data_IF_370001283126
#
_entry.id   IF_370001283126
#
_cell.length_a   1.000
_cell.length_b   1.000
_cell.length_c   1.000
_cell.angle_alpha   90.00
_cell.angle_beta   90.00
_cell.angle_gamma   90.00
#
_symmetry.space_group_name_H-M   'P 1'
#
loop_
_entity.id
_entity.type
_entity.pdbx_description
1 polymer ?
#
# COMPACT_ATOMS: atom_id res chain seq x y z
N UNK A 1 -36.18 -28.03 -33.84
CA UNK A 1 -34.79 -26.99 -33.43
C UNK A 1 -34.84 -25.93 -33.37
N UNK A 2 -35.13 -25.61 -34.82
CA UNK A 2 -35.35 -24.03 -35.28
C UNK A 2 -36.44 -23.09 -34.61
N UNK A 3 -38.02 -23.52 -34.70
CA UNK A 3 -38.89 -22.87 -33.95
C UNK A 3 -38.68 -22.71 -32.43
N UNK A 4 -38.13 -23.71 -31.84
CA UNK A 4 -37.56 -23.70 -30.54
C UNK A 4 -36.85 -22.20 -30.35
N UNK A 5 -35.63 -22.10 -31.15
CA UNK A 5 -34.48 -21.05 -31.07
C UNK A 5 -34.93 -19.71 -30.87
N UNK A 6 -35.73 -19.94 -31.89
CA UNK A 6 -36.98 -18.20 -33.07
C UNK A 6 -37.76 -18.18 -31.57
N UNK A 7 -38.26 -18.64 -31.09
CA UNK A 7 -39.48 -18.31 -29.79
C UNK A 7 -37.89 -17.93 -28.29
N UNK A 8 -37.10 -18.59 -28.11
CA UNK A 8 -36.09 -17.99 -27.33
C UNK A 8 -35.55 -16.82 -27.69
N UNK A 9 -35.10 -16.35 -29.07
CA UNK A 9 -34.62 -15.06 -29.01
C UNK A 9 -35.66 -14.24 -29.05
N UNK A 10 -37.28 -14.53 -29.52
CA UNK A 10 -38.24 -13.61 -28.64
C UNK A 10 -38.01 -12.91 -27.66
N UNK A 11 -38.28 -14.05 -26.71
CA UNK A 11 -38.05 -13.97 -25.39
C UNK A 11 -36.86 -13.04 -24.68
N UNK A 12 -35.45 -13.35 -25.62
CA UNK A 12 -34.70 -12.74 -25.09
C UNK A 12 -33.99 -11.27 -25.89
N UNK A 13 -35.00 -10.25 -26.44
CA UNK A 13 -35.17 -9.12 -26.91
C UNK A 13 -34.50 -8.20 -25.66
N UNK A 14 -34.66 -8.20 -24.43
CA UNK A 14 -34.33 -7.27 -23.37
C UNK A 14 -32.92 -7.29 -23.19
N UNK A 15 -32.16 -8.32 -23.50
CA UNK A 15 -30.50 -8.26 -23.56
C UNK A 15 -30.10 -7.71 -24.83
N UNK A 16 -28.88 -6.87 -24.50
CA UNK A 16 -28.21 -6.28 -25.90
C UNK A 16 -28.07 -7.47 -26.99
N UNK A 17 -28.09 -6.84 -28.00
CA UNK A 17 -27.98 -7.80 -29.74
C UNK A 17 -27.08 -8.49 -29.57
N UNK A 18 -25.77 -8.43 -29.00
CA UNK A 18 -23.93 -9.30 -28.93
C UNK A 18 -24.71 -10.14 -27.87
N UNK A 19 -24.98 -9.81 -26.80
CA UNK A 19 -25.55 -10.40 -25.21
C UNK A 19 -26.21 -11.82 -25.83
N UNK A 20 -27.43 -11.82 -26.76
CA UNK A 20 -27.95 -12.30 -27.11
C UNK A 20 -27.89 -13.27 -27.88
N UNK A 21 -27.06 -12.86 -28.97
CA UNK A 21 -26.96 -14.14 -30.36
C UNK A 21 -25.53 -14.66 -29.44
N UNK A 22 -24.69 -14.26 -28.44
CA UNK A 22 -23.95 -14.98 -27.88
C UNK A 22 -24.66 -16.15 -26.87
N UNK A 23 -25.87 -16.03 -26.58
CA UNK A 23 -26.82 -17.00 -26.02
C UNK A 23 -27.23 -17.68 -26.44
N UNK A 24 -27.80 -17.53 -28.11
CA UNK A 24 -28.74 -18.33 -28.86
C UNK A 24 -27.56 -18.96 -29.82
N UNK A 25 -26.35 -18.95 -29.70
CA UNK A 25 -25.21 -19.75 -30.64
C UNK A 25 -24.71 -20.99 -29.50
N UNK A 26 -24.48 -20.51 -27.94
CA UNK A 26 -24.56 -21.20 -27.05
C UNK A 26 -25.55 -22.52 -27.11
N UNK A 27 -26.83 -22.09 -26.66
CA UNK A 27 -27.97 -23.12 -26.86
C UNK A 27 -28.24 -23.70 -28.27
N UNK A 28 -28.40 -23.31 -28.98
CA UNK A 28 -28.22 -24.06 -30.75
C UNK A 28 -26.98 -24.99 -30.81
N UNK A 29 -25.74 -24.45 -30.42
CA UNK A 29 -24.53 -25.78 -30.04
C UNK A 29 -24.61 -26.90 -29.58
N UNK A 30 -25.38 -26.74 -28.22
CA UNK A 30 -25.81 -27.59 -27.19
C UNK A 30 -26.38 -28.59 -28.00
N UNK A 31 -28.09 -27.64 -28.44
CA UNK A 31 -28.79 -28.93 -28.93
C UNK A 31 -28.86 -29.77 -29.97
N UNK A 32 -27.28 -29.05 -31.41
CA UNK A 32 -27.19 -29.36 -32.15
C UNK A 32 -26.17 -30.41 -31.86
N UNK A 33 -24.79 -30.48 -31.00
CA UNK A 33 -24.02 -31.48 -30.50
C UNK A 33 -25.20 -32.86 -29.45
N UNK A 34 -26.36 -32.63 -28.98
CA UNK A 34 -27.17 -33.38 -28.33
C UNK A 34 -28.04 -34.03 -28.95
N UNK A 35 -27.94 -33.72 -30.42
CA UNK A 35 -28.91 -34.22 -31.14
C UNK A 35 -30.38 -34.21 -31.35
N UNK A 36 -30.85 -32.93 -30.96
CA UNK A 36 -32.12 -32.46 -30.39
C UNK A 36 -32.77 -31.55 -31.63
N UNK A 37 -33.39 -32.06 -32.58
CA UNK A 37 -33.44 -32.03 -34.33
C UNK A 37 -35.29 -31.17 -34.01
N UNK A 38 -36.02 -31.87 -32.96
CA UNK A 38 -37.45 -31.23 -33.11
C UNK A 38 -37.71 -30.94 -31.82
N UNK A 39 -38.59 -30.10 -31.88
CA UNK A 39 -39.13 -28.63 -30.58
C UNK A 39 -39.65 -29.54 -29.44
N UNK A 40 -40.35 -30.69 -29.28
CA UNK A 40 -40.17 -31.30 -28.26
C UNK A 40 -39.49 -31.55 -27.80
N UNK A 41 -38.14 -32.44 -28.51
CA UNK A 41 -36.94 -32.78 -27.56
C UNK A 41 -36.23 -31.89 -26.67
N UNK A 42 -36.33 -30.40 -27.53
CA UNK A 42 -35.53 -29.23 -26.89
C UNK A 42 -36.49 -28.99 -25.63
N UNK A 43 -37.91 -29.01 -25.69
CA UNK A 43 -38.51 -28.96 -24.29
C UNK A 43 -38.07 -29.85 -23.05
N UNK A 44 -38.18 -31.08 -23.40
CA UNK A 44 -37.53 -31.94 -22.40
C UNK A 44 -36.31 -31.84 -21.47
N UNK A 45 -35.28 -31.68 -22.60
CA UNK A 45 -34.02 -31.54 -22.13
C UNK A 45 -33.85 -29.86 -21.00
N UNK A 46 -34.42 -28.57 -22.10
CA UNK A 46 -34.01 -27.37 -21.72
C UNK A 46 -35.40 -26.66 -21.30
N UNK A 47 -36.72 -27.48 -20.94
CA UNK A 47 -37.49 -26.80 -20.35
C UNK A 47 -38.30 -26.03 -21.52
N UNK A 48 -39.52 -25.18 -21.65
CA UNK A 48 -39.97 -24.24 -22.36
C UNK A 48 -39.34 -22.78 -22.90
N UNK A 49 -39.30 -22.49 -24.11
CA UNK A 49 -38.44 -21.53 -24.44
C UNK A 49 -38.59 -19.90 -23.41
N UNK A 50 -39.43 -19.84 -22.93
CA UNK A 50 -40.28 -18.84 -21.81
C UNK A 50 -39.47 -18.87 -21.08
N UNK A 51 -39.26 -20.35 -20.29
CA UNK A 51 -38.32 -20.72 -18.72
C UNK A 51 -37.08 -20.52 -19.02
N UNK A 52 -36.67 -21.30 -20.20
CA UNK A 52 -35.33 -20.82 -20.01
C UNK A 52 -35.05 -19.11 -20.26
N UNK A 53 -35.66 -18.56 -21.52
CA UNK A 53 -35.46 -17.57 -21.42
C UNK A 53 -35.28 -16.30 -19.80
N UNK A 54 -36.42 -16.61 -18.91
CA UNK A 54 -36.59 -16.31 -17.75
C UNK A 54 -35.51 -16.69 -16.79
N UNK A 55 -34.81 -17.69 -16.89
CA UNK A 55 -33.34 -18.16 -16.17
C UNK A 55 -32.42 -17.48 -16.61
N UNK A 56 -32.20 -17.38 -17.92
CA UNK A 56 -30.96 -16.56 -18.76
C UNK A 56 -31.17 -15.15 -18.44
N UNK A 57 -32.00 -14.49 -18.12
CA UNK A 57 -32.72 -12.78 -18.02
C UNK A 57 -32.23 -13.07 -16.75
N UNK A 58 -32.52 -13.49 -15.64
CA UNK A 58 -32.24 -13.75 -14.29
C UNK A 58 -30.53 -13.35 -13.80
N UNK A 59 -29.96 -14.66 -14.62
CA UNK A 59 -28.88 -15.19 -14.32
C UNK A 59 -27.59 -13.48 -14.81
N UNK A 60 -28.30 -13.08 -15.95
CA UNK A 60 -27.29 -11.93 -16.75
C UNK A 60 -28.14 -10.94 -15.54
N UNK A 61 -29.17 -10.56 -14.82
CA UNK A 61 -29.31 -9.60 -14.10
C UNK A 61 -28.16 -9.60 -12.74
N UNK A 62 -28.16 -11.23 -12.47
CA UNK A 62 -27.25 -11.57 -10.89
C UNK A 62 -25.81 -10.83 -11.84
N UNK A 63 -25.46 -11.30 -12.68
CA UNK A 63 -24.05 -11.17 -13.72
C UNK A 63 -23.41 -9.58 -13.44
N UNK A 64 -24.16 -8.50 -13.77
CA UNK A 64 -24.21 -7.34 -13.51
C UNK A 64 -24.21 -6.15 -12.61
N UNK A 65 -25.09 -7.13 -11.70
CA UNK A 65 -24.81 -7.02 -9.76
C UNK A 65 -23.46 -7.32 -9.37
N UNK A 66 -22.82 -8.27 -9.77
CA UNK A 66 -21.24 -8.63 -9.13
C UNK A 66 -20.08 -8.75 -9.87
N UNK A 67 -19.92 -8.00 -11.28
CA UNK A 67 -19.10 -7.18 -12.01
C UNK A 67 -19.02 -6.05 -11.43
N UNK A 68 -17.51 -5.76 -11.10
CA UNK A 68 -17.47 -4.52 -10.18
C UNK A 68 -17.03 -3.01 -10.89
N UNK A 69 -16.89 -3.90 -12.40
CA UNK A 69 -16.64 -2.93 -14.08
C UNK A 69 -17.90 -2.39 -14.71
N UNK A 70 -19.47 -2.88 -13.93
CA UNK A 70 -20.17 -2.15 -15.27
C UNK A 70 -21.37 -1.73 -14.13
N UNK A 71 -21.16 -0.72 -13.34
CA UNK A 71 -22.00 -0.07 -12.41
C UNK A 71 -22.72 0.69 -13.43
N UNK A 72 -24.29 0.11 -13.75
CA UNK A 72 -25.57 0.45 -13.96
C UNK A 72 -26.58 -0.52 -13.93
N UNK A 73 -27.47 -0.32 -12.76
CA UNK A 73 -29.02 -0.27 -13.15
C UNK A 73 -29.93 0.39 -12.74
N UNK A 74 -30.45 0.33 -14.26
CA UNK A 74 -31.80 1.45 -14.61
C UNK A 74 -32.79 0.81 -13.47
N UNK A 75 -33.73 1.50 -12.36
CA UNK A 75 -34.96 2.14 -12.81
C UNK A 75 -35.15 2.64 -11.54
N UNK A 76 -35.78 4.13 -11.30
CA UNK A 76 -36.23 4.93 -12.57
C UNK A 76 -36.20 6.14 -11.66
N UNK A 77 -35.79 7.30 -12.53
CA UNK A 77 -36.27 8.07 -12.65
C UNK A 77 -35.65 9.42 -13.50
N UNK A 78 -35.90 9.72 -14.57
CA UNK A 78 -35.46 10.82 -15.51
C UNK A 78 -34.35 11.93 -14.67
N UNK A 79 -33.31 11.93 -15.03
CA UNK A 79 -32.63 13.15 -15.27
C UNK A 79 -30.76 12.78 -15.68
N UNK A 80 -30.86 12.85 -16.84
CA UNK A 80 -29.35 14.24 -17.30
C UNK A 80 -27.91 13.03 -17.87
N UNK A 81 -27.28 13.73 -18.36
CA UNK A 81 -25.90 12.48 -18.44
C UNK A 81 -24.86 12.56 -17.62
N UNK A 82 -25.21 12.95 -16.68
CA UNK A 82 -24.23 12.57 -15.62
C UNK A 82 -23.40 11.61 -15.02
N UNK A 83 -24.04 10.41 -15.50
CA UNK A 83 -23.24 9.18 -14.94
C UNK A 83 -22.06 8.39 -15.79
N UNK A 84 -22.22 9.44 -17.26
CA UNK A 84 -20.68 9.83 -17.61
C UNK A 84 -19.79 10.45 -17.49
N UNK A 85 -20.40 12.03 -16.96
CA UNK A 85 -19.70 12.43 -16.41
C UNK A 85 -19.20 12.31 -15.00
N UNK A 86 -19.68 11.53 -13.96
CA UNK A 86 -19.14 10.58 -13.29
C UNK A 86 -18.07 10.04 -12.91
N UNK A 87 -18.24 9.39 -14.09
CA UNK A 87 -17.28 7.88 -14.36
C UNK A 87 -15.79 8.84 -15.31
N UNK A 88 -16.23 9.56 -16.14
CA UNK A 88 -15.20 10.57 -16.19
C UNK A 88 -14.33 11.45 -15.45
N UNK A 89 -15.14 11.69 -14.39
CA UNK A 89 -14.88 12.16 -13.55
C UNK A 89 -14.03 11.81 -12.62
N UNK A 90 -14.41 10.80 -12.34
CA UNK A 90 -13.78 9.69 -11.66
C UNK A 90 -12.75 9.19 -12.20
N UNK A 91 -12.44 8.75 -13.19
CA UNK A 91 -10.81 8.44 -14.40
C UNK A 91 -10.31 9.57 -14.47
N UNK A 92 -10.81 11.00 -14.38
CA UNK A 92 -9.89 11.81 -14.46
C UNK A 92 -9.19 12.20 -13.03
N UNK A 93 -9.86 12.36 -11.82
CA UNK A 93 -9.73 12.06 -10.59
C UNK A 93 -8.81 11.14 -10.39
N UNK A 94 -8.97 10.00 -10.64
CA UNK A 94 -8.26 8.58 -10.50
C UNK A 94 -6.89 9.40 -11.78
N UNK A 95 -6.85 9.74 -12.86
CA UNK A 95 -5.65 10.60 -13.65
C UNK A 95 -5.05 11.35 -12.95
N UNK A 96 -5.95 12.09 -12.14
CA UNK A 96 -5.01 13.45 -11.28
C UNK A 96 -4.72 12.46 -10.38
N UNK A 97 -5.03 11.28 -9.66
CA UNK A 97 -4.49 10.71 -8.67
C UNK A 97 -3.29 10.16 -8.58
N UNK A 98 -3.03 9.61 -10.08
CA UNK A 98 -1.32 8.96 -10.28
C UNK A 98 -0.76 10.01 -10.54
N UNK A 99 -0.42 11.17 -10.81
CA UNK A 99 0.33 12.39 -10.76
C UNK A 99 0.33 12.84 -9.23
N UNK A 100 -0.54 12.60 -8.63
CA UNK A 100 -0.27 12.71 -7.04
C UNK A 100 0.16 11.54 -6.26
N UNK A 101 0.37 10.56 -6.40
CA UNK A 101 0.89 9.13 -6.01
C UNK A 101 2.24 9.53 -6.01
N UNK A 102 2.96 9.24 -7.07
CA UNK A 102 4.74 9.47 -7.42
C UNK A 102 4.71 10.84 -6.59
N UNK A 103 4.24 12.11 -6.48
CA UNK A 103 5.03 13.06 -5.08
C UNK A 103 4.86 12.71 -4.05
N UNK A 104 4.12 11.78 -3.84
CA UNK A 104 2.89 11.23 -2.46
C UNK A 104 4.71 10.43 -2.02
N UNK A 105 4.51 9.01 -3.00
CA UNK A 105 6.00 8.02 -3.15
C UNK A 105 6.88 8.86 -2.37
N UNK A 106 7.35 9.89 -3.33
CA UNK A 106 8.57 10.53 -3.14
C UNK A 106 8.75 10.85 -1.63
N UNK A 107 7.70 11.74 -0.78
CA UNK A 107 7.23 12.40 0.05
C UNK A 107 7.74 11.31 1.43
N UNK A 108 7.33 10.17 1.20
CA UNK A 108 7.49 8.97 2.36
C UNK A 108 8.70 8.35 2.06
N UNK A 109 9.03 8.00 0.45
CA UNK A 109 10.76 7.42 1.25
C UNK A 109 11.86 8.63 1.47
N UNK A 110 11.28 9.79 1.35
CA UNK A 110 12.13 10.78 1.35
C UNK A 110 12.24 10.95 3.02
N UNK A 111 11.15 11.50 3.61
CA UNK A 111 10.83 10.75 5.04
C UNK A 111 11.70 9.77 6.01
N UNK A 112 11.41 8.67 5.14
CA UNK A 112 12.02 7.27 6.04
C UNK A 112 13.72 7.45 6.03
N UNK A 113 14.15 7.86 4.58
CA UNK A 113 15.42 8.04 4.59
C UNK A 113 16.07 9.17 5.45
N UNK A 114 15.22 10.48 5.69
CA UNK A 114 15.69 11.58 6.31
C UNK A 114 15.51 10.93 8.04
N UNK A 115 14.95 9.99 8.61
CA UNK A 115 14.86 9.05 9.83
C UNK A 115 15.95 8.58 10.05
N UNK A 116 16.28 8.03 8.59
CA UNK A 116 17.61 7.36 8.95
C UNK A 116 18.57 7.63 8.71
N UNK A 117 18.80 9.16 8.04
CA UNK A 117 19.88 9.88 8.23
C UNK A 117 19.98 10.64 9.44
N UNK A 118 18.91 11.31 10.09
CA UNK A 118 19.08 11.76 11.45
C UNK A 118 19.45 11.07 12.48
N UNK A 119 19.21 9.62 12.79
CA UNK A 119 19.88 8.53 13.15
C UNK A 119 21.31 8.54 13.31
N UNK A 120 22.07 8.32 11.61
CA UNK A 120 22.97 8.09 11.45
C UNK A 120 24.02 9.69 12.16
N UNK A 121 23.44 10.72 12.02
CA UNK A 121 24.03 11.88 11.89
C UNK A 121 24.03 12.27 13.72
N UNK A 122 23.38 11.80 14.46
CA UNK A 122 23.44 11.36 15.52
C UNK A 122 24.94 10.87 15.91
N UNK A 123 24.98 9.77 15.70
CA UNK A 123 26.28 8.63 15.92
C UNK A 123 27.27 9.24 15.58
N UNK A 124 27.47 10.05 14.13
CA UNK A 124 28.52 10.91 13.58
C UNK A 124 28.69 12.01 14.61
N UNK A 125 28.37 12.35 14.96
CA UNK A 125 28.19 14.04 16.19
C UNK A 125 28.27 13.59 17.02
N UNK A 126 28.13 12.38 18.02
CA UNK A 126 28.86 11.87 19.54
C UNK A 126 30.13 11.19 18.94
N UNK A 127 30.85 10.77 17.74
CA UNK A 127 31.84 10.34 17.80
C UNK A 127 32.72 10.95 17.60
N UNK A 128 32.53 12.51 16.54
CA UNK A 128 33.22 13.82 16.29
C UNK A 128 33.50 13.98 17.76
N UNK A 129 32.29 14.14 18.35
CA UNK A 129 32.81 15.32 20.03
C UNK A 129 33.63 14.41 20.87
N UNK A 130 33.13 13.24 20.66
CA UNK A 130 34.50 12.61 21.44
C UNK A 130 35.66 12.32 20.76
N UNK A 131 36.02 12.24 19.74
CA UNK A 131 37.29 12.35 19.03
C UNK A 131 37.88 13.83 19.45
N UNK A 132 37.32 15.17 19.57
CA UNK A 132 37.23 16.19 19.68
C UNK A 132 38.04 16.70 21.10
N UNK A 133 37.47 15.76 22.15
CA UNK A 133 37.74 15.72 23.37
C UNK A 133 39.22 15.27 23.62
N UNK A 134 39.32 14.04 22.70
CA UNK A 134 40.73 13.07 23.37
C UNK A 134 41.34 14.09 22.62
N UNK A 135 41.32 14.87 21.04
CA UNK A 135 42.31 15.84 21.17
C UNK A 135 43.05 16.98 21.84
N UNK A 136 41.93 17.36 22.59
CA UNK A 136 41.82 18.50 23.39
C UNK A 136 42.30 18.12 24.71
N UNK A 137 42.23 17.12 25.53
CA UNK A 137 43.10 16.36 26.73
C UNK A 137 44.32 15.92 26.12
N UNK A 138 44.67 15.61 24.76
CA UNK A 138 46.42 15.85 24.69
C UNK A 138 46.95 16.82 24.55
N UNK A 139 46.68 17.96 23.72
CA UNK A 139 47.16 19.11 23.88
C UNK A 139 46.57 19.67 25.00
N UNK A 140 45.98 19.49 26.25
CA UNK A 140 46.20 20.03 27.59
C UNK A 140 47.32 19.67 27.85
N UNK A 141 47.76 18.14 28.19
CA UNK A 141 48.81 17.32 28.76
C UNK A 141 50.37 17.98 28.18
N UNK A 142 50.15 18.19 26.76
CA UNK A 142 51.17 18.27 26.11
C UNK A 142 51.37 20.14 26.13
N UNK A 143 50.69 20.81 26.50
CA UNK A 143 51.02 22.15 26.77
C UNK A 143 51.08 22.26 28.62
N UNK A 144 50.94 21.43 29.19
CA UNK A 144 50.84 21.25 30.64
C UNK A 144 52.31 21.00 31.12
N UNK A 145 52.92 20.17 29.94
CA UNK A 145 54.38 19.70 30.16
C UNK A 145 55.64 20.58 29.58
N UNK A 146 55.37 21.35 28.50
CA UNK A 146 55.65 22.61 27.91
C UNK A 146 55.82 23.62 29.02
N UNK A 147 54.81 23.96 29.70
CA UNK A 147 54.44 25.05 31.11
C UNK A 147 55.53 24.91 32.08
N UNK A 148 55.64 23.71 32.47
CA UNK A 148 55.86 23.45 33.37
C UNK A 148 57.51 24.50 33.84
N UNK A 149 58.48 24.30 32.41
CA UNK A 149 59.66 24.72 32.16
C UNK A 149 59.54 25.96 32.49
N UNK A 150 58.80 26.72 32.69
CA UNK A 150 58.48 28.64 31.89
C UNK A 150 57.46 29.06 33.49
N UNK A 151 56.59 28.27 33.78
CA UNK A 151 55.98 28.93 34.54
C UNK A 151 54.81 27.75 35.12
N UNK A 152 55.28 27.50 36.52
CA UNK A 152 54.96 26.19 37.58
C UNK A 152 53.24 26.41 37.88
N UNK A 153 52.84 27.49 38.12
CA UNK A 153 51.20 27.70 38.52
C UNK A 153 50.07 26.86 37.41
N UNK A 154 50.50 27.45 36.05
CA UNK A 154 49.49 27.25 34.60
C UNK A 154 50.01 25.54 34.23
N UNK A 155 51.49 25.65 34.34
CA UNK A 155 51.91 24.01 34.07
C UNK A 155 51.08 22.76 34.99
N UNK A 156 51.02 23.29 36.13
CA UNK A 156 50.14 22.33 36.89
C UNK A 156 48.61 22.34 36.99
N UNK A 157 47.78 23.29 36.80
CA UNK A 157 46.68 23.17 36.20
C UNK A 157 46.11 22.64 34.76
N UNK A 158 46.83 22.52 33.76
CA UNK A 158 46.94 22.12 32.09
C UNK A 158 47.02 20.59 32.75
N UNK A 159 48.24 19.80 33.72
CA UNK A 159 48.43 18.85 33.84
C UNK A 159 47.30 18.13 34.42
N UNK A 160 46.86 18.90 35.84
CA UNK A 160 45.83 18.80 36.43
C UNK A 160 44.38 18.54 35.12
N UNK A 161 44.24 19.38 34.22
CA UNK A 161 42.78 19.38 33.79
C UNK A 161 43.25 18.36 32.57
N UNK A 162 44.31 17.73 32.41
CA UNK A 162 44.45 16.83 31.24
C UNK A 162 44.48 15.45 32.38
N UNK A 163 44.73 15.10 33.31
CA UNK A 163 44.12 13.88 34.01
C UNK A 163 42.81 13.93 34.38
N UNK A 164 42.58 14.96 34.81
CA UNK A 164 40.95 14.99 34.58
C UNK A 164 39.67 14.81 33.66
N UNK A 165 40.62 15.73 32.10
CA UNK A 165 39.70 14.90 31.04
C UNK A 165 39.89 13.52 30.29
N UNK A 166 40.97 12.83 30.71
CA UNK A 166 41.80 11.55 31.05
C UNK A 166 40.16 10.39 31.61
N UNK A 167 39.96 10.85 33.02
CA UNK A 167 38.88 10.55 34.05
C UNK A 167 37.65 10.37 33.35
N UNK A 168 37.23 12.01 32.87
CA UNK A 168 35.93 12.15 31.89
C UNK A 168 36.03 11.24 31.02
N UNK A 169 36.86 10.83 30.10
CA UNK A 169 37.21 9.91 28.73
C UNK A 169 36.84 8.56 29.27
N UNK A 170 36.98 8.10 30.42
CA UNK A 170 36.66 6.66 30.59
C UNK A 170 35.42 6.64 31.16
N UNK A 171 34.65 7.56 31.88
CA UNK A 171 33.66 7.65 32.53
C UNK A 171 32.75 7.83 31.10
N UNK A 172 32.76 8.75 29.87
CA UNK A 172 32.66 8.80 28.85
C UNK A 172 32.01 7.77 28.18
N UNK A 173 33.00 6.74 27.77
CA UNK A 173 32.58 5.35 27.35
C UNK A 173 32.01 4.32 27.36
N UNK A 174 31.44 3.99 28.89
CA UNK A 174 30.10 3.11 29.36
C UNK A 174 28.67 4.43 28.70
N UNK A 175 29.02 5.41 28.40
CA UNK A 175 27.83 6.57 27.97
C UNK A 175 27.13 6.28 26.55
N UNK A 176 28.48 6.54 26.03
CA UNK A 176 28.72 5.80 24.61
C UNK A 176 28.13 4.33 23.64
N UNK A 177 28.40 3.12 24.92
CA UNK A 177 28.17 1.89 24.54
C UNK A 177 26.25 1.82 24.78
N UNK A 178 26.12 2.67 25.79
CA UNK A 178 24.79 2.68 26.57
C UNK A 178 23.94 3.43 25.02
N UNK A 179 24.42 4.78 24.70
CA UNK A 179 23.84 5.46 23.63
C UNK A 179 23.71 4.56 22.42
N UNK A 180 24.73 3.79 22.15
CA UNK A 180 25.18 2.88 20.74
C UNK A 180 23.52 1.72 20.94
N UNK A 181 23.19 1.32 22.38
CA UNK A 181 22.66 0.23 22.14
C UNK A 181 21.47 0.27 22.08
N UNK A 182 21.10 2.28 22.89
CA UNK A 182 20.13 2.80 22.84
C UNK A 182 19.44 3.20 20.87
N UNK A 183 20.59 3.60 20.09
CA UNK A 183 20.04 3.27 18.79
C UNK A 183 19.57 2.80 18.35
N UNK A 184 20.54 1.47 18.53
CA UNK A 184 20.28 0.24 17.71
C UNK A 184 18.39 -0.32 18.04
N UNK A 185 18.08 0.05 19.64
CA UNK A 185 16.80 -0.42 19.81
C UNK A 185 16.26 0.46 19.56
N UNK A 186 16.46 1.76 19.44
CA UNK A 186 15.31 3.14 19.02
C UNK A 186 15.39 2.67 17.15
N UNK A 187 16.19 2.41 16.04
CA UNK A 187 16.14 1.54 14.59
C UNK A 187 15.30 0.62 14.88
N UNK A 188 15.17 -0.67 15.87
CA UNK A 188 14.60 -2.12 16.26
C UNK A 188 12.92 -1.48 16.36
N UNK A 189 13.11 -0.51 16.72
CA UNK A 189 11.51 0.13 17.38
C UNK A 189 10.67 0.35 16.37
N UNK A 190 11.21 1.62 15.83
CA UNK A 190 10.63 2.28 14.26
C UNK A 190 10.44 0.70 13.53
N UNK A 191 10.88 -0.10 13.22
CA UNK A 191 11.35 -1.25 12.90
C UNK A 191 9.80 -2.40 12.53
N UNK A 192 9.22 -2.28 13.74
CA UNK A 192 8.41 -3.43 14.80
C UNK A 192 7.76 -2.34 14.78
N UNK A 193 7.39 -1.32 14.71
CA UNK A 193 5.92 -0.05 14.85
C UNK A 193 5.67 -0.07 13.78
N UNK A 194 6.32 0.12 12.45
CA UNK A 194 6.03 0.39 10.81
C UNK A 194 5.29 -0.88 10.89
N UNK A 195 5.91 -2.19 10.72
CA UNK A 195 4.95 -3.30 10.86
C UNK A 195 4.02 -3.59 11.24
N UNK A 196 4.07 -3.48 12.75
CA UNK A 196 3.01 -3.39 13.10
C UNK A 196 1.50 -2.48 12.47
N UNK A 197 2.33 -1.34 12.27
CA UNK A 197 1.04 -0.08 11.47
C UNK A 197 0.32 -0.63 10.42
N UNK A 198 1.28 -1.22 9.94
CA UNK A 198 0.42 -2.24 8.04
C UNK A 198 -0.21 -3.65 8.54
N UNK A 199 0.50 -3.94 9.70
CA UNK A 199 -0.57 -5.31 10.35
C UNK A 199 -1.99 -4.05 10.67
N UNK A 200 -1.70 -3.88 11.36
CA UNK A 200 -2.80 -2.82 11.87
C UNK A 200 -3.74 -2.13 10.94
N UNK A 201 -4.01 -2.30 9.84
CA UNK A 201 -5.10 -1.77 8.68
C UNK A 201 -5.40 -2.95 8.28
N UNK A 202 -4.97 -4.02 7.81
CA UNK A 202 -5.73 -5.22 7.10
C UNK A 202 -6.87 -5.71 8.13
N UNK A 203 -6.27 -5.77 9.79
CA UNK A 203 -7.38 -6.06 10.71
C UNK A 203 -8.82 -4.92 10.82
N UNK A 204 -8.57 -3.71 10.89
CA UNK A 204 -9.27 -3.28 10.38
C UNK A 204 -10.60 -2.72 9.61
N UNK A 205 -10.09 -3.31 8.07
CA UNK A 205 -11.10 -3.68 6.64
C UNK A 205 -11.75 -4.89 7.06
N UNK A 206 -10.66 -6.11 7.90
CA UNK A 206 -11.68 -7.28 8.20
C UNK A 206 -13.10 -7.20 8.82
N UNK A 207 -12.83 -5.93 9.90
CA UNK A 207 -14.00 -5.93 10.65
C UNK A 207 -15.31 -5.36 10.35
N UNK A 208 -15.14 -4.21 9.53
CA UNK A 208 -15.67 -3.51 8.44
C UNK A 208 -16.59 -4.28 7.70
N UNK A 209 -16.32 -5.45 7.55
CA UNK A 209 -16.82 -6.87 6.42
C UNK A 209 -17.82 -7.69 6.93
N UNK A 210 -18.04 -7.49 8.54
CA UNK A 210 -18.87 -8.47 9.08
C UNK A 210 -19.81 -7.25 9.78
N UNK A 211 -20.42 -6.52 9.53
CA UNK A 211 -21.33 -5.65 9.75
C UNK A 211 -22.02 -4.93 9.22
#
# INVERSE_FOLDING_TARGET
>A
MNKYIKELTEYLQPLEDSERDEVINFYQEYLEDGGFDYYEACVTELGSSKQLARKVLADYSIKSLDDPQNGSSASRQRRAPKAQVKTIWLIILALLSTPVTIPIAIVVFAMLFAIIAIGAAIVVSIIAVVLAFIVTVLVAIFIGFSLITVNFWPGMFYLGAGVTGVGLTLIGIPIIIWIIRWLIRGVLSISKWLYAKIKHRDKAQERGAHK
#
